data_IF_603870528447
#
_entry.id   IF_603870528447
#
_cell.length_a   1.000
_cell.length_b   1.000
_cell.length_c   1.000
_cell.angle_alpha   90.00
_cell.angle_beta   90.00
_cell.angle_gamma   90.00
#
_symmetry.space_group_name_H-M   'P 1'
#
loop_
_entity.id
_entity.type
_entity.pdbx_description
1 polymer ?
#
# COMPACT_ATOMS: atom_id res chain seq x y z
N UNK A 1 -18.91 4.72 -1.12
CA UNK A 1 -18.56 5.33 -1.34
C UNK A 1 -17.52 6.07 0.17
N UNK A 2 -16.46 6.57 0.27
CA UNK A 2 -15.89 6.68 1.34
C UNK A 2 -16.21 8.46 2.17
N UNK A 3 -15.66 8.79 2.66
CA UNK A 3 -14.86 10.30 3.22
C UNK A 3 -14.08 10.86 3.58
N UNK A 4 -14.01 11.65 3.68
CA UNK A 4 -12.50 12.56 4.36
C UNK A 4 -12.75 12.69 6.08
N UNK A 5 -11.77 12.16 6.31
CA UNK A 5 -11.48 12.44 7.75
C UNK A 5 -10.18 12.99 8.37
N UNK A 6 -10.08 13.17 9.86
CA UNK A 6 -8.35 13.51 10.44
C UNK A 6 -8.70 12.47 11.17
N UNK A 7 -7.28 11.99 11.69
CA UNK A 7 -7.05 11.09 12.55
C UNK A 7 -5.35 11.23 13.29
N UNK A 8 -5.30 11.13 14.39
CA UNK A 8 -4.23 11.35 15.22
C UNK A 8 -3.27 10.54 14.93
N UNK A 9 -1.67 10.59 14.81
CA UNK A 9 -0.89 10.49 14.37
C UNK A 9 -0.34 9.72 15.69
N UNK A 10 0.86 8.81 16.12
CA UNK A 10 1.23 8.46 17.37
C UNK A 10 2.20 9.78 18.37
N UNK A 11 2.73 11.10 17.18
CA UNK A 11 3.32 12.06 17.65
C UNK A 11 1.78 12.99 18.50
N UNK A 12 0.52 12.64 17.93
CA UNK A 12 -0.62 13.77 18.53
C UNK A 12 -0.68 14.77 17.68
N UNK A 13 0.17 14.49 16.56
CA UNK A 13 -0.55 15.73 15.63
C UNK A 13 -1.46 14.93 14.97
N UNK A 14 -2.26 15.99 14.18
CA UNK A 14 -3.13 15.43 13.10
C UNK A 14 -2.66 15.31 11.60
N UNK A 15 -3.53 13.92 10.86
CA UNK A 15 -3.04 13.38 9.55
C UNK A 15 -4.64 13.25 8.83
N UNK A 16 -4.87 13.38 7.98
CA UNK A 16 -5.79 13.34 6.71
C UNK A 16 -5.46 11.90 6.35
N UNK A 17 -7.11 11.67 5.81
CA UNK A 17 -6.63 10.81 4.71
C UNK A 17 -8.52 10.16 4.41
N UNK A 18 -8.74 9.30 3.57
CA UNK A 18 -9.96 9.18 2.84
C UNK A 18 -10.38 7.54 3.67
N UNK A 19 -11.56 7.62 4.28
CA UNK A 19 -12.33 6.26 5.02
C UNK A 19 -13.53 5.71 4.61
N UNK A 20 -13.34 4.17 3.79
CA UNK A 20 -14.82 3.88 3.32
C UNK A 20 -14.75 2.53 4.40
N UNK A 21 -15.80 2.50 4.92
CA UNK A 21 -16.53 1.32 5.87
C UNK A 21 -16.70 0.18 5.12
N UNK A 22 -16.98 -0.84 5.54
CA UNK A 22 -17.61 -2.29 4.75
C UNK A 22 -18.61 -2.20 5.46
N UNK A 23 -19.82 -3.20 4.99
CA UNK A 23 -21.15 -3.06 6.05
C UNK A 23 -21.16 -3.45 7.20
N UNK A 24 -19.75 -4.56 7.66
CA UNK A 24 -20.12 -5.00 8.99
C UNK A 24 -19.20 -3.84 9.97
N UNK A 25 -19.59 -3.32 11.04
CA UNK A 25 -18.68 -2.69 11.68
C UNK A 25 -17.12 -3.11 12.48
N UNK A 26 -17.34 -4.29 12.37
CA UNK A 26 -16.29 -5.22 12.95
C UNK A 26 -15.74 -5.90 11.52
N UNK A 27 -15.06 -5.14 10.86
CA UNK A 27 -14.65 -6.00 9.52
C UNK A 27 -12.67 -5.52 9.50
N UNK A 28 -12.29 -6.41 9.20
CA UNK A 28 -10.65 -6.02 9.45
C UNK A 28 -10.56 -4.31 8.94
N UNK A 29 -9.55 -3.94 9.21
CA UNK A 29 -8.76 -2.92 8.73
C UNK A 29 -7.77 -3.11 7.00
N UNK A 30 -8.07 -2.21 6.59
CA UNK A 30 -6.79 -2.27 5.68
C UNK A 30 -6.59 -0.58 5.75
N UNK A 31 -5.09 -0.04 5.79
CA UNK A 31 -4.24 1.21 5.39
C UNK A 31 -3.85 0.89 3.47
N UNK A 32 -4.46 1.62 3.05
CA UNK A 32 -4.31 1.95 1.81
C UNK A 32 -3.31 3.25 0.84
N UNK A 33 -1.64 2.73 0.97
CA UNK A 33 -1.62 3.95 0.58
C UNK A 33 -0.94 4.26 -0.99
N UNK A 34 -1.04 5.60 -1.09
CA UNK A 34 -1.24 6.17 -2.54
C UNK A 34 0.32 5.83 -3.36
N UNK A 35 0.23 6.02 -4.42
CA UNK A 35 1.32 6.13 -5.10
C UNK A 35 2.07 8.00 -5.17
N UNK A 36 2.85 8.39 -5.90
CA UNK A 36 3.36 9.50 -6.18
C UNK A 36 2.71 10.35 -6.52
N UNK A 37 1.23 10.01 -7.25
CA UNK A 37 0.52 10.77 -7.57
C UNK A 37 -0.14 11.56 -6.45
N UNK A 38 -0.18 11.64 -5.36
CA UNK A 38 -0.81 11.85 -4.19
C UNK A 38 -2.17 11.09 -4.33
N UNK A 39 -2.95 11.62 -2.55
CA UNK A 39 -4.49 10.95 -2.45
C UNK A 39 -5.62 11.35 -3.63
N UNK A 40 -5.32 10.97 -5.13
CA UNK A 40 -6.25 11.25 -6.02
C UNK A 40 -7.53 9.92 -6.37
N UNK A 41 -8.48 10.97 -7.25
CA UNK A 41 -9.32 9.70 -7.48
C UNK A 41 -9.02 7.90 -7.71
N UNK A 42 -8.63 7.75 -8.26
CA UNK A 42 -7.90 6.49 -8.31
C UNK A 42 -7.54 5.56 -7.05
N UNK A 43 -6.74 6.60 -6.37
CA UNK A 43 -6.79 5.87 -4.87
C UNK A 43 -7.90 5.84 -3.90
N UNK A 44 -8.82 6.27 -4.13
CA UNK A 44 -9.97 6.77 -3.49
C UNK A 44 -10.61 5.49 -4.05
N UNK A 45 -10.77 5.67 -5.15
CA UNK A 45 -11.57 4.14 -6.10
C UNK A 45 -11.48 3.07 -5.44
N UNK A 46 -10.13 2.92 -4.86
CA UNK A 46 -9.62 0.99 -4.45
C UNK A 46 -9.97 1.32 -3.18
N UNK A 47 -9.87 2.23 -2.73
CA UNK A 47 -10.48 2.30 -0.98
C UNK A 47 -12.09 2.02 -0.88
N UNK A 48 -12.73 2.56 -1.38
CA UNK A 48 -14.09 2.35 -2.17
C UNK A 48 -14.44 0.67 -2.17
N UNK A 49 -14.05 0.53 -3.51
CA UNK A 49 -13.86 -1.24 -3.56
C UNK A 49 -13.25 -2.29 -2.55
N UNK A 50 -12.12 -1.51 -1.75
CA UNK A 50 -11.44 -2.58 -0.20
C UNK A 50 -13.21 -2.86 0.66
N UNK A 51 -13.45 -1.54 0.63
CA UNK A 51 -14.93 -1.60 1.71
C UNK A 51 -16.28 -2.27 1.11
N UNK A 52 -16.48 -2.33 -0.30
CA UNK A 52 -17.48 -3.44 -0.78
C UNK A 52 -16.60 -5.09 -0.83
N UNK A 53 -15.54 -5.35 -0.79
CA UNK A 53 -14.79 -6.50 -0.71
C UNK A 53 -15.20 -7.18 0.91
N UNK A 54 -15.38 -6.06 1.66
CA UNK A 54 -15.63 -6.18 3.02
C UNK A 54 -14.74 -5.63 4.50
N UNK A 55 -13.74 -5.14 4.04
CA UNK A 55 -12.48 -4.16 4.96
C UNK A 55 -12.74 -2.67 4.96
N UNK A 56 -12.75 -2.24 6.30
CA UNK A 56 -12.93 -1.08 6.79
C UNK A 56 -11.54 -0.62 6.21
N UNK A 57 -11.48 0.61 5.09
CA UNK A 57 -10.60 0.89 4.20
C UNK A 57 -9.89 2.38 4.30
N UNK A 58 -8.54 2.81 4.74
CA UNK A 58 -8.23 4.17 5.01
C UNK A 58 -6.96 4.46 4.03
N UNK A 59 -7.23 5.15 3.19
CA UNK A 59 -6.00 5.70 2.68
C UNK A 59 -5.64 7.31 3.18
N UNK A 60 -4.64 7.19 4.13
CA UNK A 60 -3.79 8.35 4.67
C UNK A 60 -3.31 9.60 3.44
N UNK A 61 -3.19 10.82 3.76
CA UNK A 61 -2.99 11.82 3.00
C UNK A 61 -1.09 11.90 2.92
N UNK A 62 -0.46 11.67 2.41
CA UNK A 62 1.02 11.68 2.81
C UNK A 62 1.79 13.06 2.35
N UNK A 63 0.45 13.72 1.66
CA UNK A 63 1.29 15.39 0.91
C UNK A 63 0.37 16.56 1.57
N UNK A 64 -0.24 16.09 2.34
CA UNK A 64 -1.34 17.29 2.87
C UNK A 64 -1.86 18.14 1.76
N UNK A 65 -3.06 17.15 1.37
CA UNK A 65 -3.75 17.07 0.05
C UNK A 65 -3.50 18.05 -1.13
N UNK A 66 -2.41 17.51 -1.55
CA UNK A 66 -1.83 17.94 -2.97
C UNK A 66 -1.94 16.87 -3.66
N UNK A 67 -2.70 16.67 -5.30
CA UNK A 67 -2.43 16.39 -5.88
C UNK A 67 -1.74 16.09 -7.33
N UNK A 68 -1.20 15.51 -7.78
CA UNK A 68 -0.46 16.06 -9.27
C UNK A 68 -0.85 15.22 -9.76
N UNK A 69 -1.43 16.03 -11.35
CA UNK A 69 -1.57 15.48 -12.15
C UNK A 69 -0.68 14.29 -13.08
N UNK A 70 -1.47 13.27 -13.63
CA UNK A 70 -0.50 12.69 -14.37
C UNK A 70 0.77 12.57 -15.51
N UNK A 71 0.50 13.62 -16.36
CA UNK A 71 1.38 14.18 -17.11
C UNK A 71 2.81 15.08 -16.25
N UNK A 72 2.66 15.42 -15.10
CA UNK A 72 3.51 16.40 -14.45
C UNK A 72 4.24 15.48 -13.51
N UNK A 73 5.47 14.25 -13.94
CA UNK A 73 6.02 13.53 -13.56
C UNK A 73 7.18 14.42 -12.78
N UNK A 74 7.93 15.14 -13.34
CA UNK A 74 8.76 16.18 -12.56
C UNK A 74 8.01 16.53 -11.50
N UNK A 75 6.93 17.18 -11.25
CA UNK A 75 6.34 17.75 -10.03
C UNK A 75 6.01 16.31 -9.07
N UNK A 76 5.63 14.97 -9.36
CA UNK A 76 5.16 14.00 -8.98
C UNK A 76 7.01 13.56 -8.15
N UNK A 77 7.67 13.57 -8.60
CA UNK A 77 8.87 13.25 -8.22
C UNK A 77 9.51 14.09 -6.72
N UNK A 78 9.39 15.60 -7.26
CA UNK A 78 9.74 16.65 -5.95
C UNK A 78 8.96 16.60 -4.59
N UNK A 79 7.17 16.08 -4.92
CA UNK A 79 6.67 15.66 -3.92
C UNK A 79 7.30 14.04 -3.15
N UNK A 80 7.59 13.27 -4.22
CA UNK A 80 8.09 12.09 -3.28
C UNK A 80 9.28 12.50 -2.58
N UNK A 81 10.52 12.92 -3.48
CA UNK A 81 11.71 12.76 -2.94
C UNK A 81 11.44 13.91 -1.53
N UNK A 82 10.74 15.08 -1.70
CA UNK A 82 10.83 15.75 -0.36
C UNK A 82 9.72 15.33 0.88
N UNK A 83 9.35 13.73 0.73
CA UNK A 83 8.36 13.14 1.77
C UNK A 83 9.70 12.46 2.38
N UNK A 84 9.10 12.88 4.26
CA UNK A 84 9.91 11.88 4.71
C UNK A 84 9.51 10.66 5.17
N UNK A 85 9.99 9.45 4.31
CA UNK A 85 9.23 8.29 4.28
C UNK A 85 9.16 7.31 5.48
N UNK A 86 10.41 7.38 6.95
CA UNK A 86 10.10 7.26 7.53
C UNK A 86 8.95 8.17 8.71
N UNK A 87 9.24 9.25 8.97
CA UNK A 87 7.84 10.06 9.41
C UNK A 87 6.55 9.41 9.19
N UNK A 88 6.51 9.00 7.49
CA UNK A 88 5.28 9.19 6.60
C UNK A 88 4.89 7.66 7.20
N UNK A 89 5.69 6.84 7.79
CA UNK A 89 5.92 5.16 8.02
C UNK A 89 5.10 5.26 9.33
N UNK A 90 6.31 5.71 10.01
CA UNK A 90 6.07 5.57 11.77
C UNK A 90 5.03 6.33 12.31
N UNK A 91 4.54 7.44 11.26
CA UNK A 91 3.46 8.57 12.13
C UNK A 91 2.40 8.31 11.40
N UNK A 92 2.22 8.52 10.17
CA UNK A 92 1.13 8.49 9.17
C UNK A 92 0.59 7.30 8.90
N UNK A 93 1.25 6.02 8.65
CA UNK A 93 0.27 5.28 8.02
C UNK A 93 0.32 4.57 9.73
N UNK A 94 1.15 4.29 10.54
CA UNK A 94 0.98 3.78 12.12
C UNK A 94 -0.66 4.70 12.65
N UNK A 95 -0.71 5.70 12.57
CA UNK A 95 -1.80 6.90 13.04
C UNK A 95 -2.81 6.58 11.98
N UNK A 96 -2.99 5.79 11.02
CA UNK A 96 -4.13 5.38 10.21
C UNK A 96 -4.66 3.74 10.85
N UNK A 97 -3.46 3.00 11.22
CA UNK A 97 -3.94 1.61 11.62
C UNK A 97 -4.85 1.61 12.92
N UNK A 98 -3.78 2.78 13.66
CA UNK A 98 -4.21 2.77 14.93
C UNK A 98 -5.75 3.44 15.31
N UNK A 99 -6.08 4.01 14.02
CA UNK A 99 -7.38 4.86 13.73
C UNK A 99 -8.43 3.59 13.56
N UNK A 100 -7.95 2.55 12.73
CA UNK A 100 -8.76 1.27 12.36
C UNK A 100 -8.87 0.61 13.56
N UNK A 101 -7.90 0.41 14.33
CA UNK A 101 -7.75 -0.04 15.23
C UNK A 101 -9.26 -0.12 16.36
N UNK A 102 -8.60 1.46 16.81
CA UNK A 102 -9.67 2.27 17.90
C UNK A 102 -11.31 1.89 17.22
N UNK A 103 -11.56 2.28 15.44
CA UNK A 103 -12.92 2.05 15.21
C UNK A 103 -13.49 0.54 15.17
N UNK A 104 -12.76 -0.33 15.70
CA UNK A 104 -13.19 -1.79 15.83
C UNK A 104 -12.59 -3.00 15.16
N UNK A 105 -11.63 -2.47 14.49
CA UNK A 105 -11.33 -3.41 13.50
C UNK A 105 -10.10 -4.32 14.47
N UNK A 106 -10.48 -5.41 14.17
CA UNK A 106 -9.45 -6.70 15.29
C UNK A 106 -8.14 -6.61 14.85
N UNK A 107 -7.99 -6.66 13.48
CA UNK A 107 -6.38 -6.75 12.38
C UNK A 107 -6.19 -6.08 11.56
N UNK A 108 -5.43 -5.58 11.52
CA UNK A 108 -4.96 -4.40 10.12
C UNK A 108 -4.11 -4.76 9.41
N UNK A 109 -4.21 -4.78 7.95
CA UNK A 109 -3.47 -4.83 6.97
C UNK A 109 -2.68 -3.82 6.08
N UNK A 110 -1.92 -3.88 5.33
CA UNK A 110 -1.36 -3.16 5.13
C UNK A 110 -1.43 -3.18 3.36
N UNK A 111 -1.96 -2.35 2.45
CA UNK A 111 -1.05 -2.06 1.03
C UNK A 111 -1.26 -0.92 0.46
N UNK A 112 -0.41 -1.55 -0.62
CA UNK A 112 0.35 0.39 -1.39
C UNK A 112 0.79 0.05 -3.14
N UNK A 113 0.93 1.11 -3.64
CA UNK A 113 1.21 1.00 -5.07
C UNK A 113 1.84 2.01 -5.46
N UNK A 114 3.19 1.36 -5.94
CA UNK A 114 4.67 1.91 -6.71
C UNK A 114 5.08 2.62 -5.63
N UNK A 115 5.32 3.98 -5.23
CA UNK A 115 6.21 4.49 -3.84
C UNK A 115 5.28 4.00 -2.77
N UNK A 116 4.19 3.59 -3.03
CA UNK A 116 3.39 3.51 -1.26
C UNK A 116 3.48 1.55 -1.30
N UNK A 117 3.46 1.06 -2.32
CA UNK A 117 4.49 -0.66 -2.47
C UNK A 117 5.61 -0.76 -1.43
N UNK A 118 6.64 0.37 -1.89
CA UNK A 118 7.78 0.23 -1.36
C UNK A 118 7.68 0.92 0.22
N UNK A 119 6.84 1.76 0.38
CA UNK A 119 5.98 2.14 1.82
C UNK A 119 5.23 0.98 2.69
N UNK A 120 4.76 0.11 2.00
CA UNK A 120 4.38 -1.47 2.48
C UNK A 120 5.15 -2.41 3.04
N UNK A 121 6.42 -2.65 2.16
CA UNK A 121 7.27 -3.56 2.42
C UNK A 121 8.04 -2.12 4.09
N UNK A 122 8.18 -1.21 4.29
CA UNK A 122 8.86 -0.44 5.27
C UNK A 122 7.82 -0.36 6.47
N UNK A 123 6.72 -0.57 6.38
CA UNK A 123 5.57 -0.67 7.18
C UNK A 123 5.69 -1.76 7.92
N UNK A 124 5.84 -3.09 7.35
CA UNK A 124 6.12 -4.55 7.33
C UNK A 124 7.03 -4.84 8.26
N UNK A 125 8.04 -3.84 8.17
CA UNK A 125 9.58 -4.16 9.00
C UNK A 125 9.26 -3.59 10.37
N UNK A 126 8.31 -2.05 10.57
CA UNK A 126 8.52 -1.05 11.18
C UNK A 126 7.38 -0.92 12.18
N UNK A 127 6.11 -1.02 11.63
CA UNK A 127 4.38 -0.93 12.39
C UNK A 127 4.21 -2.16 13.03
N UNK A 128 3.69 -2.11 13.94
CA UNK A 128 3.95 -3.53 14.70
C UNK A 128 1.93 -3.68 14.68
N UNK A 129 1.58 -2.46 14.31
CA UNK A 129 0.17 -2.99 14.16
C UNK A 129 -0.48 -3.69 13.03
N UNK A 130 0.55 -3.81 11.96
CA UNK A 130 0.17 -4.33 11.00
C UNK A 130 0.07 -5.67 10.88
N UNK A 131 -0.45 -6.39 10.92
CA UNK A 131 -0.53 -8.37 10.58
C UNK A 131 -0.62 -8.82 9.14
N UNK A 132 -0.75 -8.17 8.21
CA UNK A 132 -0.35 -8.46 6.76
C UNK A 132 -0.48 -7.50 5.47
N UNK A 133 0.83 -7.99 4.88
CA UNK A 133 1.26 -6.88 3.49
C UNK A 133 0.83 -7.20 2.17
N UNK A 134 0.57 -6.42 1.32
CA UNK A 134 0.26 -6.73 -0.01
C UNK A 134 0.71 -5.33 -0.91
N UNK A 135 2.08 -5.81 -1.69
CA UNK A 135 2.99 -4.90 -2.08
C UNK A 135 2.77 -4.48 -3.84
N UNK A 136 2.54 -3.47 -4.21
CA UNK A 136 2.56 -3.63 -5.79
C UNK A 136 3.30 -2.44 -6.32
N UNK A 137 3.93 -3.62 -7.34
CA UNK A 137 5.41 -2.99 -7.97
C UNK A 137 6.16 -1.69 -6.81
N UNK A 138 6.21 -1.93 -6.19
CA UNK A 138 7.30 -1.01 -5.53
C UNK A 138 8.15 -1.97 -4.19
N UNK A 139 9.40 -1.98 -4.50
CA UNK A 139 10.10 -2.29 -3.16
C UNK A 139 11.16 -0.86 -2.61
N UNK A 140 11.49 -0.64 -1.77
CA UNK A 140 12.61 0.05 -0.43
C UNK A 140 13.50 -0.03 -0.87
N UNK A 141 15.00 1.12 -0.73
CA UNK A 141 16.11 0.83 -0.87
C UNK A 141 16.98 -0.22 0.39
N UNK A 142 17.59 -0.92 0.34
CA UNK A 142 17.90 -1.96 0.91
C UNK A 142 18.24 -1.49 2.22
N UNK A 143 18.99 0.27 2.40
CA UNK A 143 19.08 0.63 3.56
C UNK A 143 18.16 1.01 4.65
N UNK A 144 16.86 1.04 3.76
CA UNK A 144 15.79 1.63 4.47
C UNK A 144 15.01 0.13 5.19
N UNK A 145 14.76 -0.80 4.19
CA UNK A 145 14.07 -1.91 4.92
C UNK A 145 14.78 -3.03 4.07
N UNK A 146 15.31 -4.06 4.29
CA UNK A 146 15.64 -5.54 3.65
C UNK A 146 14.48 -6.22 3.99
N UNK A 147 14.91 -8.31 3.27
CA UNK A 147 14.25 -9.01 3.32
C UNK A 147 14.08 -9.46 4.68
N UNK A 148 15.05 -9.57 5.74
CA UNK A 148 15.51 -9.88 7.05
C UNK A 148 14.58 -8.42 7.35
N UNK A 149 14.19 -7.83 7.80
CA UNK A 149 13.72 -6.46 8.93
C UNK A 149 11.90 -7.05 8.46
N UNK A 150 11.77 -7.49 7.22
CA UNK A 150 9.87 -8.17 7.26
C UNK A 150 9.67 -9.12 8.52
N UNK A 151 8.39 -8.60 9.15
CA UNK A 151 8.04 -9.16 10.52
C UNK A 151 6.82 -9.60 10.19
N UNK A 152 5.44 -9.50 8.99
CA UNK A 152 4.35 -10.13 8.83
C UNK A 152 4.21 -10.24 7.28
N UNK A 153 3.56 -11.60 7.26
CA UNK A 153 3.55 -12.23 6.33
C UNK A 153 3.24 -10.97 4.91
N UNK A 154 3.96 -11.25 3.47
CA UNK A 154 4.09 -10.65 2.60
C UNK A 154 3.19 -11.28 1.23
N UNK A 155 2.56 -10.45 0.52
CA UNK A 155 2.27 -10.57 -0.78
C UNK A 155 3.08 -9.45 -1.84
N UNK A 156 3.21 -9.92 -2.92
CA UNK A 156 3.90 -8.81 -3.74
C UNK A 156 3.56 -9.02 -5.13
N UNK A 157 2.66 -8.22 -6.09
CA UNK A 157 2.89 -7.99 -7.22
C UNK A 157 3.63 -7.16 -8.15
N UNK A 158 4.51 -7.61 -8.96
CA UNK A 158 5.17 -7.23 -9.77
C UNK A 158 5.05 -7.26 -11.48
N UNK A 159 5.80 -5.83 -11.68
CA UNK A 159 5.55 -6.07 -14.00
C UNK A 159 6.92 -6.88 -14.14
N UNK A 160 6.72 -7.42 -15.19
CA UNK A 160 7.54 -7.96 -15.86
C UNK A 160 8.20 -6.51 -16.98
N UNK A 161 7.65 -5.93 -17.16
CA UNK A 161 8.29 -4.58 -18.01
C UNK A 161 8.37 -3.46 -16.96
N UNK A 162 9.53 -3.55 -15.80
CA UNK A 162 9.29 -2.31 -15.23
C UNK A 162 11.09 -1.82 -14.71
N UNK A 163 10.94 -0.90 -15.29
CA UNK A 163 12.43 -0.06 -15.33
C UNK A 163 12.85 0.20 -13.74
N UNK A 164 11.67 0.63 -12.99
CA UNK A 164 11.63 1.02 -11.97
C UNK A 164 12.05 0.17 -10.72
N UNK A 165 10.70 -0.87 -10.46
CA UNK A 165 10.97 -2.25 -9.52
C UNK A 165 11.44 -3.25 -10.71
N UNK A 166 12.29 -3.26 -10.84
CA UNK A 166 13.29 -4.19 -12.11
C UNK A 166 13.01 -5.85 -11.62
N UNK A 167 12.60 -6.71 -12.56
CA UNK A 167 12.74 -8.14 -12.42
C UNK A 167 13.56 -8.84 -11.62
N UNK A 168 14.64 -7.97 -11.46
CA UNK A 168 16.13 -8.82 -11.21
C UNK A 168 16.28 -8.24 -9.35
N UNK A 169 15.79 -7.05 -9.18
CA UNK A 169 15.51 -6.46 -8.19
C UNK A 169 14.32 -7.05 -6.92
N UNK A 170 13.30 -7.67 -7.53
CA UNK A 170 12.31 -8.36 -7.32
C UNK A 170 12.75 -9.67 -6.72
N UNK A 171 13.15 -10.58 -8.17
CA UNK A 171 14.39 -11.83 -7.45
C UNK A 171 14.96 -12.19 -6.42
N UNK A 172 15.53 -10.96 -6.32
CA UNK A 172 16.82 -10.43 -4.93
C UNK A 172 16.26 -10.87 -3.79
N UNK A 173 15.05 -9.59 -3.62
CA UNK A 173 14.49 -9.56 -2.91
C UNK A 173 13.38 -11.09 -2.23
N UNK A 174 12.78 -11.22 -3.36
CA UNK A 174 11.89 -12.85 -3.22
C UNK A 174 12.90 -13.70 -2.51
N UNK A 175 14.41 -14.26 -3.13
CA UNK A 175 15.30 -15.13 -2.73
C UNK A 175 15.37 -14.29 -1.14
N UNK A 176 15.90 -13.11 -0.74
CA UNK A 176 15.73 -12.83 0.57
C UNK A 176 14.86 -12.71 1.72
N UNK A 177 13.84 -13.26 1.27
CA UNK A 177 13.04 -13.46 2.01
C UNK A 177 12.66 -14.98 2.28
N UNK A 178 12.85 -15.48 1.43
CA UNK A 178 13.23 -17.16 1.64
C UNK A 178 14.17 -17.41 2.40
N UNK A 179 15.22 -17.16 2.20
CA UNK A 179 16.83 -16.87 2.93
C UNK A 179 16.41 -16.84 4.34
N UNK A 180 15.86 -15.78 4.37
CA UNK A 180 15.33 -15.02 5.92
C UNK A 180 14.23 -15.82 6.82
N UNK A 181 13.55 -16.77 5.67
CA UNK A 181 12.61 -17.63 6.38
C UNK A 181 11.22 -16.94 6.54
N UNK A 182 10.90 -16.20 5.74
CA UNK A 182 9.52 -14.60 5.73
C UNK A 182 8.80 -15.36 5.16
N UNK A 183 7.08 -15.62 5.11
CA UNK A 183 6.40 -15.95 4.78
C UNK A 183 5.96 -14.92 3.48
N UNK A 184 5.99 -15.07 2.40
CA UNK A 184 5.99 -14.57 1.74
C UNK A 184 5.61 -14.72 0.05
N UNK A 185 4.89 -14.24 -0.86
CA UNK A 185 4.42 -14.79 -2.01
C UNK A 185 4.14 -13.55 -3.15
N UNK A 186 5.37 -13.99 -4.35
CA UNK A 186 5.23 -12.80 -5.04
C UNK A 186 4.83 -13.12 -6.41
N UNK A 187 4.56 -12.32 -7.15
CA UNK A 187 3.87 -12.77 -8.66
C UNK A 187 4.20 -12.14 -9.53
N UNK A 188 4.31 -12.22 -10.97
CA UNK A 188 4.85 -11.21 -11.90
C UNK A 188 3.98 -11.11 -12.54
N UNK A 189 4.09 -10.55 -13.42
CA UNK A 189 2.46 -10.20 -14.36
C UNK A 189 3.31 -9.51 -15.78
N UNK A 190 2.48 -10.11 -17.20
CA UNK A 190 3.29 -9.41 -18.65
C UNK A 190 2.87 -7.86 -18.81
N UNK A 191 2.90 -6.92 -17.69
CA UNK A 191 2.33 -5.78 -17.73
C UNK A 191 3.83 -4.56 -17.42
N UNK A 192 3.28 -3.38 -17.85
CA UNK A 192 4.08 -2.25 -17.12
C UNK A 192 3.79 -1.48 -15.71
N UNK A 193 5.13 -1.23 -15.42
CA UNK A 193 5.00 -0.31 -14.19
C UNK A 193 3.53 0.57 -13.72
N UNK A 194 2.49 -0.09 -12.89
CA UNK A 194 1.67 1.04 -12.52
C UNK A 194 0.28 0.55 -13.27
N UNK A 195 0.14 -1.20 -13.36
CA UNK A 195 -0.48 -1.75 -13.91
C UNK A 195 -2.06 -1.77 -13.35
N UNK A 196 -1.98 -1.49 -11.95
CA UNK A 196 -2.90 -1.25 -11.30
C UNK A 196 -4.14 0.01 -11.60
N UNK A 197 -3.14 0.95 -11.86
CA UNK A 197 -3.72 2.17 -12.27
C UNK A 197 -5.12 2.85 -13.74
N UNK A 198 -6.12 2.24 -13.47
CA UNK A 198 -7.18 2.69 -14.40
C UNK A 198 -7.50 3.76 -14.89
N UNK A 199 -6.79 5.11 -14.21
CA UNK A 199 -6.68 6.53 -14.73
C UNK A 199 -5.59 6.50 -15.53
N UNK A 200 -4.62 5.58 -15.78
CA UNK A 200 -3.40 5.60 -17.23
C UNK A 200 -3.95 4.10 -18.00
N UNK A 201 -4.57 4.70 -18.69
CA UNK A 201 -4.85 4.02 -19.99
C UNK A 201 -3.83 3.17 -20.87
N UNK A 202 -2.05 4.05 -20.60
CA UNK A 202 -0.32 3.93 -20.94
C UNK A 202 -0.01 2.63 -20.35
N UNK A 203 -0.74 2.32 -18.86
CA UNK A 203 0.13 1.28 -18.50
C UNK A 203 -1.04 0.24 -17.77
N UNK A 204 -2.43 0.83 -17.95
CA UNK A 204 -3.14 0.07 -17.11
C UNK A 204 -3.31 -1.49 -18.04
N UNK A 205 -3.06 -2.84 -17.44
CA UNK A 205 -3.54 -4.19 -17.63
C UNK A 205 -4.40 -4.96 -17.19
N UNK A 206 -6.00 -4.83 -17.61
CA UNK A 206 -6.94 -5.36 -16.94
C UNK A 206 -6.73 -6.77 -16.14
N UNK A 207 -6.23 -7.53 -17.45
CA UNK A 207 -6.37 -8.87 -16.61
C UNK A 207 -5.32 -8.98 -16.11
N UNK A 208 -3.93 -8.64 -15.78
CA UNK A 208 -2.75 -8.05 -14.79
C UNK A 208 -3.47 -8.22 -13.25
N UNK A 209 -4.40 -6.74 -13.69
CA UNK A 209 -5.34 -6.09 -12.72
C UNK A 209 -6.07 -6.73 -11.69
N UNK A 210 -6.65 -7.44 -12.69
CA UNK A 210 -7.94 -8.49 -12.37
C UNK A 210 -7.31 -9.62 -11.29
N UNK A 211 -6.68 -10.18 -11.79
CA UNK A 211 -5.38 -11.30 -11.27
C UNK A 211 -5.19 -11.08 -9.90
N UNK A 212 -4.10 -9.82 -9.71
CA UNK A 212 -3.61 -9.19 -8.72
C UNK A 212 -4.84 -9.16 -8.07
N UNK A 213 -5.65 -8.11 -7.72
CA UNK A 213 -6.77 -7.97 -7.09
C UNK A 213 -7.68 -8.91 -6.40
N UNK A 214 -7.87 -10.44 -7.30
CA UNK A 214 -8.05 -11.80 -6.63
C UNK A 214 -7.37 -12.09 -5.41
N UNK A 215 -5.73 -12.35 -6.02
CA UNK A 215 -4.95 -12.71 -4.88
C UNK A 215 -5.06 -12.08 -3.90
N UNK A 216 -4.92 -10.61 -3.84
CA UNK A 216 -4.56 -9.60 -2.65
C UNK A 216 -6.32 -9.92 -1.78
N UNK A 217 -7.20 -9.98 -2.08
CA UNK A 217 -8.49 -10.67 -1.65
C UNK A 217 -8.46 -11.58 -0.62
N UNK A 218 -7.84 -12.83 -1.52
CA UNK A 218 -7.76 -14.31 -0.46
C UNK A 218 -6.89 -14.14 0.30
N UNK A 219 -5.46 -13.36 -0.04
CA UNK A 219 -4.56 -13.18 0.96
C UNK A 219 -5.30 -12.41 2.00
N UNK A 220 -5.73 -11.35 1.81
CA UNK A 220 -6.10 -10.12 3.05
C UNK A 220 -7.20 -11.17 4.01
N UNK A 221 -7.99 -11.85 3.09
CA UNK A 221 -8.98 -12.51 3.83
C UNK A 221 -8.60 -13.95 4.82
N UNK A 222 -7.37 -14.85 4.17
CA UNK A 222 -6.69 -15.61 4.64
C UNK A 222 -5.81 -14.91 6.22
N UNK A 223 -5.39 -13.51 6.69
CA UNK A 223 -4.45 -13.48 7.36
C UNK A 223 -5.31 -12.46 8.15
N UNK A 224 -6.22 -11.71 8.18
CA UNK A 224 -6.73 -10.49 8.37
C UNK A 224 -8.26 -11.13 9.29
N UNK A 225 -9.00 -12.35 8.62
CA UNK A 225 -10.08 -13.15 9.10
C UNK A 225 -11.56 -13.04 8.27
#
# INVERSE_FOLDING_TARGET
>A
MGTRISFLRPDGKEAAGYLAKAARADAPGLVVIQEWWGLNEQIKGIVDRFAEAGFNALAPDLYAGRVVPYHDAPAANAEMTSLNFLDATDQICRGAAQRLIADGAAKVGVTGFCMGGAMTILAAARVPEFSAGVCFYGLPPAAAAGPKDVKIPIEGHFALHDDWCTPQAVMDFAKGLVDAHKPAEFFSYEAHHGFMNEARPDVHQAKAAAEAWDRTLKFFRKHLG
#
